data_IF_555066216997
#
_entry.id   IF_555066216997
#
_cell.length_a   1.000
_cell.length_b   1.000
_cell.length_c   1.000
_cell.angle_alpha   90.00
_cell.angle_beta   90.00
_cell.angle_gamma   90.00
#
_symmetry.space_group_name_H-M   'P 1'
#
loop_
_entity.id
_entity.type
_entity.pdbx_description
1 polymer ?
#
# COMPACT_ATOMS: atom_id res chain seq x y z
N UNK A 1 -34.03 -14.49 -11.03
CA UNK A 1 -33.17 -14.09 -9.78
C UNK A 1 -33.44 -13.15 -9.33
N UNK A 2 -34.01 -12.51 -8.36
CA UNK A 2 -33.80 -11.44 -7.80
C UNK A 2 -32.28 -10.27 -7.76
N UNK A 3 -32.69 -9.00 -8.23
CA UNK A 3 -31.55 -8.33 -8.34
C UNK A 3 -30.69 -8.13 -7.83
N UNK A 4 -31.03 -7.85 -6.50
CA UNK A 4 -30.52 -7.86 -4.67
C UNK A 4 -29.63 -8.92 -4.55
N UNK A 5 -29.98 -10.36 -5.40
CA UNK A 5 -28.62 -11.86 -5.04
C UNK A 5 -27.73 -11.06 -5.69
N UNK A 6 -27.54 -10.67 -6.80
CA UNK A 6 -26.59 -10.56 -7.65
C UNK A 6 -25.57 -9.32 -7.32
N UNK A 7 -26.48 -8.17 -6.44
CA UNK A 7 -25.85 -7.16 -5.83
C UNK A 7 -24.70 -8.04 -4.40
N UNK A 8 -25.31 -8.82 -3.46
CA UNK A 8 -24.85 -9.37 -2.29
C UNK A 8 -23.81 -10.09 -3.05
N UNK A 9 -23.91 -10.98 -3.79
CA UNK A 9 -22.83 -11.60 -4.23
C UNK A 9 -21.82 -11.14 -4.53
N UNK A 10 -21.57 -10.08 -5.18
CA UNK A 10 -20.87 -8.87 -5.86
C UNK A 10 -20.21 -8.07 -4.67
N UNK A 11 -20.41 -8.06 -3.55
CA UNK A 11 -20.38 -7.58 -2.20
C UNK A 11 -19.82 -8.41 -1.61
N UNK A 12 -19.50 -9.52 -1.83
CA UNK A 12 -18.59 -10.81 -1.27
C UNK A 12 -17.97 -11.45 -1.78
N UNK A 13 -17.53 -11.20 -3.21
CA UNK A 13 -16.86 -12.10 -4.32
C UNK A 13 -15.90 -11.09 -4.41
N UNK A 14 -16.20 -9.77 -4.76
CA UNK A 14 -15.54 -8.85 -5.09
C UNK A 14 -14.03 -8.71 -3.69
N UNK A 15 -14.07 -8.59 -2.42
CA UNK A 15 -13.36 -8.65 -1.13
C UNK A 15 -12.63 -9.94 -1.62
N UNK A 16 -13.69 -11.53 -1.32
CA UNK A 16 -12.75 -12.61 -1.69
C UNK A 16 -12.14 -12.69 -3.00
N UNK A 17 -11.95 -12.30 -3.64
CA UNK A 17 -10.86 -12.01 -5.25
C UNK A 17 -9.73 -11.13 -4.71
N UNK A 18 -10.09 -9.42 -4.46
CA UNK A 18 -9.34 -8.68 -4.94
C UNK A 18 -8.82 -8.48 -3.59
N UNK A 19 -9.22 -8.85 -1.85
CA UNK A 19 -8.69 -8.45 -1.20
C UNK A 19 -9.46 -7.32 -0.95
N UNK A 20 -9.49 -6.74 0.71
CA UNK A 20 -10.32 -6.03 1.16
C UNK A 20 -9.28 -4.75 1.90
N UNK A 21 -8.89 -3.99 0.90
CA UNK A 21 -7.87 -3.27 1.58
C UNK A 21 -8.47 -1.96 2.20
N UNK A 22 -8.90 -0.87 1.19
CA UNK A 22 -9.89 0.39 1.57
C UNK A 22 -11.40 0.40 0.82
N UNK A 23 -12.30 1.02 1.75
CA UNK A 23 -13.62 1.57 1.33
C UNK A 23 -13.39 1.93 -0.62
N UNK A 24 -12.50 2.91 -0.93
CA UNK A 24 -12.38 4.09 -2.13
C UNK A 24 -12.00 2.58 -3.04
N UNK A 25 -11.19 1.91 -2.68
CA UNK A 25 -10.48 0.64 -3.28
C UNK A 25 -11.43 -0.76 -3.79
N UNK A 26 -12.19 -0.81 -2.79
CA UNK A 26 -13.47 -1.77 -2.95
C UNK A 26 -14.15 -1.21 -3.93
N UNK A 27 -14.91 0.21 -3.87
CA UNK A 27 -15.89 0.84 -4.70
C UNK A 27 -15.28 0.60 -6.20
N UNK A 28 -13.89 0.98 -6.41
CA UNK A 28 -13.28 0.98 -7.37
C UNK A 28 -13.76 -0.02 -8.07
N UNK A 29 -12.93 -1.39 -7.38
CA UNK A 29 -12.82 -2.67 -7.50
C UNK A 29 -14.24 -3.16 -8.40
N UNK A 30 -15.14 -2.97 -7.23
CA UNK A 30 -16.71 -3.17 -7.80
C UNK A 30 -17.59 -2.75 -8.73
N UNK A 31 -16.82 -1.63 -9.08
CA UNK A 31 -17.53 -0.77 -10.44
C UNK A 31 -16.58 -1.22 -11.44
N UNK A 32 -15.94 -1.54 -11.73
CA UNK A 32 -14.79 -2.08 -12.89
C UNK A 32 -15.52 -3.52 -13.05
N UNK A 33 -15.40 -3.93 -12.26
CA UNK A 33 -16.26 -5.58 -12.08
C UNK A 33 -18.24 -5.59 -12.85
N UNK A 34 -18.55 -4.36 -12.22
CA UNK A 34 -19.66 -4.00 -12.93
C UNK A 34 -19.58 -3.77 -14.33
N UNK A 35 -18.44 -2.81 -14.82
CA UNK A 35 -18.59 -2.52 -15.99
C UNK A 35 -17.91 -3.53 -16.91
N UNK A 36 -17.27 -4.63 -16.34
CA UNK A 36 -16.86 -5.92 -16.95
C UNK A 36 -17.87 -6.75 -17.22
N UNK A 37 -19.14 -6.48 -16.66
CA UNK A 37 -20.27 -7.94 -16.35
C UNK A 37 -21.32 -6.99 -17.73
N UNK A 38 -21.25 -5.52 -17.24
CA UNK A 38 -22.19 -5.21 -18.61
C UNK A 38 -21.43 -5.18 -19.99
N UNK A 39 -19.94 -5.67 -20.23
CA UNK A 39 -19.51 -5.48 -21.35
C UNK A 39 -19.10 -6.95 -22.17
N UNK A 40 -19.60 -7.66 -21.28
CA UNK A 40 -19.06 -9.27 -21.57
C UNK A 40 -20.78 -9.75 -21.69
N UNK A 41 -22.20 -9.06 -21.13
CA UNK A 41 -23.46 -8.87 -21.22
C UNK A 41 -23.83 -8.26 -22.78
N UNK A 42 -23.29 -7.62 -23.05
CA UNK A 42 -23.28 -6.67 -23.97
C UNK A 42 -22.79 -7.19 -25.39
N UNK A 43 -21.71 -7.91 -25.32
CA UNK A 43 -21.24 -9.04 -26.77
C UNK A 43 -21.94 -10.15 -26.54
N UNK A 44 -22.42 -10.70 -25.36
CA UNK A 44 -22.88 -12.02 -25.24
C UNK A 44 -24.35 -11.67 -26.36
N UNK A 45 -24.93 -10.63 -25.97
CA UNK A 45 -26.54 -10.21 -26.40
C UNK A 45 -26.09 -9.70 -27.79
N UNK A 46 -25.51 -8.89 -28.24
CA UNK A 46 -24.73 -8.47 -29.53
C UNK A 46 -24.31 -9.45 -30.75
N UNK A 47 -23.48 -10.36 -30.08
CA UNK A 47 -23.44 -11.63 -30.55
C UNK A 47 -24.63 -12.67 -31.07
N UNK A 48 -25.45 -12.84 -30.05
CA UNK A 48 -26.75 -13.56 -30.20
C UNK A 48 -28.08 -12.84 -31.17
N UNK A 49 -28.04 -11.56 -31.32
CA UNK A 49 -28.66 -11.02 -31.94
C UNK A 49 -28.19 -11.26 -33.40
N UNK A 50 -26.67 -10.89 -33.85
CA UNK A 50 -26.28 -11.16 -34.91
C UNK A 50 -26.85 -12.41 -35.68
N UNK A 51 -26.53 -13.05 -34.74
CA UNK A 51 -26.79 -14.91 -35.27
C UNK A 51 -28.37 -15.32 -35.53
N UNK A 52 -29.55 -14.49 -34.75
CA UNK A 52 -30.93 -14.80 -34.93
C UNK A 52 -31.08 -13.77 -35.79
N UNK A 53 -30.54 -12.52 -36.19
CA UNK A 53 -30.77 -11.71 -37.68
C UNK A 53 -30.21 -12.66 -38.79
N UNK A 54 -28.90 -13.28 -38.98
CA UNK A 54 -29.08 -13.73 -39.97
C UNK A 54 -29.60 -15.10 -40.37
N UNK A 55 -30.12 -15.73 -39.45
CA UNK A 55 -30.46 -17.30 -39.28
C UNK A 55 -32.05 -16.52 -39.57
N UNK A 56 -32.69 -15.51 -39.74
CA UNK A 56 -33.76 -14.80 -39.69
C UNK A 56 -34.19 -14.14 -41.37
N UNK A 57 -33.59 -14.02 -42.13
CA UNK A 57 -33.54 -13.11 -43.18
C UNK A 57 -32.49 -14.02 -44.24
N UNK A 58 -33.39 -14.69 -45.36
CA UNK A 58 -32.96 -15.31 -46.57
C UNK A 58 -31.89 -13.88 -47.87
N UNK A 59 -30.90 -14.17 -47.71
CA UNK A 59 -29.82 -14.00 -48.54
C UNK A 59 -29.87 -12.18 -49.35
N UNK A 60 -30.99 -11.38 -49.20
CA UNK A 60 -31.43 -9.79 -49.36
C UNK A 60 -31.14 -9.00 -48.26
N UNK A 61 -29.36 -8.69 -48.33
CA UNK A 61 -28.24 -7.76 -47.51
C UNK A 61 -29.53 -6.72 -47.49
N UNK A 62 -30.10 -5.64 -46.27
CA UNK A 62 -29.95 -4.45 -46.12
C UNK A 62 -29.42 -4.41 -44.10
N UNK A 63 -28.57 -4.19 -43.94
CA UNK A 63 -28.08 -4.27 -42.82
C UNK A 63 -28.92 -2.90 -41.78
N UNK A 64 -29.87 -3.43 -40.93
CA UNK A 64 -30.30 -2.34 -39.72
C UNK A 64 -28.92 -1.80 -38.88
N UNK A 65 -28.24 -1.08 -39.59
CA UNK A 65 -26.60 -0.78 -39.47
C UNK A 65 -26.82 0.46 -38.26
N UNK A 66 -27.85 0.65 -37.31
CA UNK A 66 -27.77 1.49 -36.54
C UNK A 66 -27.26 0.93 -35.31
N UNK A 67 -28.31 0.49 -34.21
CA UNK A 67 -28.34 -0.34 -32.95
C UNK A 67 -27.13 -1.40 -32.89
N UNK A 68 -26.59 -2.22 -33.43
CA UNK A 68 -25.28 -3.13 -33.22
C UNK A 68 -23.98 -2.23 -33.34
N UNK A 69 -24.25 -1.32 -34.62
CA UNK A 69 -22.66 -0.20 -34.10
C UNK A 69 -22.75 0.24 -33.19
N UNK A 70 -24.01 0.86 -32.44
CA UNK A 70 -23.79 1.91 -31.39
C UNK A 70 -23.36 0.61 -29.94
N UNK A 71 -23.63 -0.49 -30.07
CA UNK A 71 -23.47 -1.41 -28.99
C UNK A 71 -21.84 -1.89 -29.09
N UNK A 72 -21.66 -1.60 -30.49
CA UNK A 72 -20.06 -2.80 -30.55
C UNK A 72 -18.99 -1.08 -30.21
N UNK A 73 -19.87 0.32 -30.50
CA UNK A 73 -19.04 1.12 -30.05
C UNK A 73 -19.05 1.71 -28.60
N UNK A 74 -20.09 1.66 -27.88
CA UNK A 74 -19.87 1.66 -26.55
C UNK A 74 -19.09 0.43 -25.54
N UNK A 75 -19.25 -0.62 -26.31
CA UNK A 75 -18.24 -1.74 -25.83
C UNK A 75 -16.76 -1.06 -25.87
N UNK A 76 -16.29 -0.32 -27.21
CA UNK A 76 -14.84 -0.65 -27.32
C UNK A 76 -14.56 0.71 -26.26
N UNK A 77 -15.83 2.00 -26.33
CA UNK A 77 -15.78 2.96 -25.38
C UNK A 77 -15.19 2.52 -23.77
N UNK A 78 -16.11 1.64 -23.29
CA UNK A 78 -15.94 0.80 -22.14
C UNK A 78 -14.47 0.44 -21.96
N UNK A 79 -14.29 -0.38 -22.94
CA UNK A 79 -12.81 -1.63 -22.61
C UNK A 79 -11.84 -0.51 -22.54
N UNK A 80 -11.88 0.66 -23.79
CA UNK A 80 -11.04 1.59 -23.62
C UNK A 80 -10.98 2.50 -21.99
N UNK A 81 -11.90 2.56 -21.51
CA UNK A 81 -11.98 3.36 -20.35
C UNK A 81 -11.39 2.58 -19.03
N UNK A 82 -11.46 1.27 -19.20
CA UNK A 82 -11.46 0.10 -18.11
C UNK A 82 -9.97 0.29 -18.41
N UNK A 83 -9.31 0.55 -19.41
CA UNK A 83 -7.94 -0.04 -19.73
C UNK A 83 -6.75 1.21 -19.20
N UNK A 84 -7.73 2.49 -19.43
CA UNK A 84 -7.24 3.73 -19.26
C UNK A 84 -7.23 3.77 -17.39
N UNK A 85 -8.53 3.24 -16.74
CA UNK A 85 -8.50 3.06 -15.41
C UNK A 85 -7.57 2.13 -14.97
N UNK A 86 -7.28 1.30 -15.27
CA UNK A 86 -6.23 0.20 -14.69
C UNK A 86 -4.37 0.55 -15.21
N UNK A 87 -4.25 1.43 -16.35
CA UNK A 87 -2.94 2.14 -16.62
C UNK A 87 -2.98 3.18 -15.63
N UNK A 88 -3.68 4.01 -15.52
CA UNK A 88 -4.16 5.41 -14.20
C UNK A 88 -3.44 4.67 -12.83
N UNK A 89 -4.30 3.80 -12.27
CA UNK A 89 -3.80 2.85 -11.00
C UNK A 89 -2.52 2.10 -10.98
N UNK A 90 -2.01 1.58 -12.25
CA UNK A 90 -0.79 0.76 -12.03
C UNK A 90 0.47 2.49 -11.76
N UNK A 91 0.35 3.18 -12.96
CA UNK A 91 1.44 4.53 -12.59
C UNK A 91 1.64 5.20 -11.52
N UNK A 92 0.33 5.15 -11.00
CA UNK A 92 0.24 5.58 -9.13
C UNK A 92 1.31 4.69 -8.55
N UNK A 93 1.28 3.37 -8.29
CA UNK A 93 1.95 2.47 -7.86
C UNK A 93 3.26 2.15 -8.11
N UNK A 94 3.52 2.79 -9.65
CA UNK A 94 4.94 2.59 -9.92
C UNK A 94 5.59 3.41 -9.40
N UNK A 95 4.93 4.85 -9.66
CA UNK A 95 5.93 5.90 -8.90
C UNK A 95 6.16 5.65 -7.66
N UNK A 96 5.22 5.37 -6.78
CA UNK A 96 5.52 5.15 -4.96
C UNK A 96 6.29 4.47 -5.06
N UNK A 97 6.26 3.06 -5.54
CA UNK A 97 7.48 2.09 -6.04
C UNK A 97 9.07 2.41 -6.18
N UNK A 98 9.14 3.78 -7.03
CA UNK A 98 10.34 3.89 -7.23
C UNK A 98 10.76 4.78 -5.90
N UNK A 99 10.47 5.01 -5.49
CA UNK A 99 11.16 5.77 -4.07
C UNK A 99 10.96 4.92 -3.01
N UNK A 100 11.33 3.38 -2.96
CA UNK A 100 11.40 2.80 -1.91
C UNK A 100 12.89 1.87 -1.97
N UNK A 101 12.83 1.39 -1.21
CA UNK A 101 14.52 0.87 -1.31
C UNK A 101 14.33 -0.48 -0.04
N UNK A 102 14.96 -1.44 -0.37
CA UNK A 102 14.76 -2.48 0.77
C UNK A 102 16.30 -2.14 1.71
N UNK A 103 15.47 -2.82 2.89
CA UNK A 103 16.48 -2.31 4.15
C UNK A 103 16.61 -3.56 5.01
N UNK A 104 17.27 -3.81 5.28
CA UNK A 104 17.86 -4.78 6.60
C UNK A 104 18.30 -4.24 8.06
N UNK A 105 17.76 -4.06 9.12
CA UNK A 105 17.55 -3.67 10.31
C UNK A 105 18.67 -5.05 10.69
N UNK A 106 18.65 -4.97 11.89
CA UNK A 106 19.58 -5.92 12.73
C UNK A 106 19.25 -5.10 14.10
N UNK A 107 18.74 -6.35 15.15
CA UNK A 107 18.50 -5.67 16.86
C UNK A 107 18.14 -6.94 17.76
N UNK A 108 18.92 -6.77 18.50
CA UNK A 108 19.55 -7.98 19.19
C UNK A 108 19.87 -9.41 18.78
N UNK A 109 20.44 -9.02 17.73
CA UNK A 109 20.99 -9.80 16.77
C UNK A 109 19.97 -11.14 16.13
N UNK A 110 18.16 -10.29 15.76
CA UNK A 110 17.42 -10.36 14.94
C UNK A 110 17.32 -9.94 13.27
N UNK A 111 17.58 -10.51 11.79
CA UNK A 111 17.35 -9.46 10.84
C UNK A 111 15.33 -9.47 10.38
N UNK A 112 15.35 -8.15 10.64
CA UNK A 112 14.18 -7.99 9.18
C UNK A 112 14.66 -7.05 8.35
N UNK A 113 13.89 -7.62 7.09
CA UNK A 113 14.16 -7.18 5.76
C UNK A 113 12.95 -6.65 5.59
N UNK A 114 12.57 -5.56 5.00
CA UNK A 114 11.08 -4.84 4.60
C UNK A 114 11.26 -3.67 3.57
N UNK A 115 10.45 -2.95 2.92
CA UNK A 115 10.55 -1.87 2.26
C UNK A 115 10.65 -0.70 3.08
N UNK A 116 11.20 0.27 2.85
CA UNK A 116 11.16 1.55 2.99
C UNK A 116 11.22 2.79 2.26
N UNK A 117 10.11 3.59 2.14
CA UNK A 117 9.70 4.35 2.07
C UNK A 117 10.90 5.53 1.84
N UNK A 118 11.73 5.92 1.05
CA UNK A 118 12.98 7.62 0.73
C UNK A 118 11.73 8.84 0.87
N UNK A 119 11.69 9.22 2.00
CA UNK A 119 10.88 10.47 2.50
C UNK A 119 11.94 11.37 2.73
N UNK A 120 12.38 12.72 1.69
CA UNK A 120 12.68 13.97 1.67
C UNK A 120 12.35 14.74 3.48
N UNK A 121 11.04 14.71 3.13
CA UNK A 121 10.50 15.40 4.89
C UNK A 121 10.73 14.79 6.20
N UNK A 122 10.91 13.68 6.21
CA UNK A 122 11.52 12.89 7.60
C UNK A 122 13.05 13.55 7.94
N UNK A 123 12.52 14.48 8.86
CA UNK A 123 14.29 15.56 9.68
C UNK A 123 13.79 15.18 10.89
N UNK A 124 13.11 13.99 11.44
CA UNK A 124 13.33 13.45 12.54
C UNK A 124 14.58 12.84 13.23
N UNK A 125 15.18 14.04 13.96
CA UNK A 125 16.58 13.65 14.41
C UNK A 125 16.63 13.38 16.26
N UNK A 126 17.10 12.44 16.33
CA UNK A 126 17.88 12.14 18.02
C UNK A 126 18.55 13.87 18.82
N UNK A 127 17.80 15.03 19.35
CA UNK A 127 18.49 15.99 19.81
C UNK A 127 19.64 15.91 20.59
N UNK A 128 20.19 15.33 20.92
CA UNK A 128 21.61 14.85 21.02
C UNK A 128 22.39 14.69 20.71
N UNK A 129 22.29 13.45 20.08
CA UNK A 129 23.11 13.09 19.01
C UNK A 129 23.36 13.79 17.78
N UNK A 130 22.42 13.94 17.09
CA UNK A 130 22.44 14.58 15.84
C UNK A 130 21.27 13.45 15.01
N UNK A 131 21.85 11.98 15.51
CA UNK A 131 21.86 11.02 14.10
C UNK A 131 20.08 10.46 14.12
N UNK A 132 20.11 10.30 12.32
CA UNK A 132 18.66 10.39 11.82
C UNK A 132 18.04 9.36 12.05
N UNK A 133 17.18 9.05 11.97
CA UNK A 133 15.84 8.31 12.78
C UNK A 133 14.59 7.38 11.43
N UNK A 134 15.07 6.59 11.65
CA UNK A 134 14.46 6.16 10.77
C UNK A 134 13.07 5.28 11.74
N UNK A 135 11.33 5.51 10.80
CA UNK A 135 10.12 5.29 11.32
C UNK A 135 9.76 3.66 10.70
N UNK A 136 9.53 3.00 11.60
CA UNK A 136 9.21 1.61 11.32
C UNK A 136 7.91 1.35 11.79
N UNK A 137 6.98 0.64 11.67
CA UNK A 137 5.80 -0.22 12.06
C UNK A 137 5.70 -1.00 12.91
N UNK A 138 5.29 -1.37 13.92
CA UNK A 138 5.26 -2.37 14.90
C UNK A 138 4.94 -3.33 14.62
N UNK A 139 4.11 -3.28 13.50
CA UNK A 139 3.64 -5.20 13.13
C UNK A 139 4.67 -5.78 12.73
N UNK A 140 6.08 -5.12 11.96
CA UNK A 140 7.09 -5.72 11.55
C UNK A 140 7.71 -6.96 12.19
N UNK A 141 7.52 -6.19 13.94
CA UNK A 141 8.30 -7.04 15.09
C UNK A 141 7.05 -7.89 15.63
N UNK A 142 5.89 -8.71 15.44
CA UNK A 142 5.02 -9.53 15.71
C UNK A 142 5.23 -10.57 15.61
N UNK A 143 6.40 -11.50 14.98
CA UNK A 143 6.85 -12.72 14.34
C UNK A 143 8.02 -12.68 15.66
N UNK A 144 8.28 -11.47 16.09
CA UNK A 144 9.56 -11.95 17.09
C UNK A 144 9.40 -11.38 18.53
N UNK A 145 8.02 -10.41 18.54
CA UNK A 145 7.69 -10.70 19.90
C UNK A 145 6.94 -11.11 20.35
N UNK A 146 6.98 -11.77 21.74
CA UNK A 146 5.58 -12.24 22.30
C UNK A 146 4.07 -11.17 22.51
N UNK A 147 3.14 -12.18 21.87
CA UNK A 147 2.07 -11.02 22.29
C UNK A 147 1.82 -10.53 23.17
N UNK A 148 2.14 -10.80 24.52
CA UNK A 148 2.00 -9.68 25.56
C UNK A 148 3.28 -8.77 25.53
N UNK A 149 4.12 -9.40 25.10
CA UNK A 149 5.19 -7.80 24.93
C UNK A 149 5.20 -6.68 23.38
N UNK A 150 4.37 -7.54 22.72
CA UNK A 150 3.93 -6.62 21.35
C UNK A 150 2.62 -5.76 22.39
N UNK A 151 1.71 -6.63 22.77
CA UNK A 151 0.44 -5.35 23.20
C UNK A 151 1.30 -3.96 24.43
N UNK A 152 1.74 -4.83 25.45
CA UNK A 152 2.57 -3.55 26.04
C UNK A 152 3.33 -2.60 25.02
N UNK A 153 4.14 -2.74 24.32
CA UNK A 153 4.48 -1.71 23.23
C UNK A 153 3.48 -0.67 22.95
N UNK A 154 2.64 -1.42 21.97
CA UNK A 154 1.35 -0.80 21.48
C UNK A 154 0.55 0.03 22.69
N UNK A 155 0.55 -0.70 23.57
CA UNK A 155 -0.39 0.42 24.48
C UNK A 155 0.63 1.55 24.96
N UNK A 156 1.79 1.89 25.25
CA UNK A 156 2.53 2.31 25.48
C UNK A 156 2.62 3.72 24.89
N UNK A 157 2.94 2.91 23.52
CA UNK A 157 2.68 4.44 22.15
C UNK A 157 2.00 4.78 22.55
N UNK A 158 0.41 4.07 22.27
CA UNK A 158 -1.07 4.74 22.00
C UNK A 158 -0.84 5.47 23.51
N UNK A 159 -0.57 5.15 24.76
CA UNK A 159 -1.05 5.84 25.80
C UNK A 159 -0.32 7.48 26.02
N UNK A 160 1.23 7.02 25.46
CA UNK A 160 2.24 8.55 25.27
C UNK A 160 2.86 8.72 27.51
N UNK A 161 2.81 7.70 28.06
CA UNK A 161 2.91 7.74 29.06
C UNK A 161 3.53 6.48 30.05
N UNK A 162 4.70 7.33 30.33
CA UNK A 162 6.29 6.83 30.93
C UNK A 162 5.87 5.98 32.37
N UNK A 163 4.43 5.42 32.79
CA UNK A 163 4.56 5.21 34.27
C UNK A 163 4.82 3.42 33.79
N UNK A 164 5.29 2.94 32.88
CA UNK A 164 5.48 1.30 32.43
C UNK A 164 6.65 0.94 32.33
N UNK A 165 7.21 1.58 31.82
CA UNK A 165 8.66 1.42 31.52
C UNK A 165 9.19 0.61 32.31
N UNK A 166 9.03 0.52 33.31
CA UNK A 166 9.23 -1.53 34.39
C UNK A 166 8.67 -2.38 33.19
N UNK A 167 8.16 -2.26 32.81
CA UNK A 167 7.76 -3.47 32.20
C UNK A 167 7.80 -3.99 31.41
N UNK A 168 8.63 -3.51 30.54
CA UNK A 168 9.36 -3.93 29.31
C UNK A 168 10.51 -4.44 29.69
N UNK A 169 10.77 -5.97 29.26
CA UNK A 169 11.32 -6.69 29.59
C UNK A 169 11.97 -7.22 28.39
N UNK A 170 11.86 -6.19 26.73
CA UNK A 170 12.94 -6.68 25.82
C UNK A 170 13.19 -5.05 25.27
N UNK A 171 14.39 -5.04 24.65
CA UNK A 171 15.23 -3.29 24.55
C UNK A 171 15.31 -2.89 25.54
N UNK A 172 15.05 -3.11 26.79
CA UNK A 172 14.71 -1.97 28.28
C UNK A 172 16.13 -1.14 28.03
N UNK A 173 17.17 -1.70 27.55
CA UNK A 173 18.48 -0.66 27.58
C UNK A 173 18.80 -0.04 26.20
N UNK A 174 17.96 -0.53 25.60
CA UNK A 174 17.75 -0.23 23.61
C UNK A 174 17.12 1.07 23.36
N UNK A 175 16.47 1.06 23.95
CA UNK A 175 15.23 2.20 23.45
C UNK A 175 15.59 3.72 24.36
N UNK A 176 14.88 4.78 23.60
CA UNK A 176 15.30 6.53 23.84
C UNK A 176 13.86 6.77 23.49
N UNK A 177 13.69 7.92 24.28
CA UNK A 177 12.56 8.98 23.70
C UNK A 177 12.87 9.60 22.65
N UNK A 178 12.10 10.33 21.72
CA UNK A 178 13.16 11.37 20.99
C UNK A 178 11.74 12.05 20.54
N UNK A 179 11.94 13.36 21.11
CA UNK A 179 10.82 14.60 20.95
C UNK A 179 10.88 15.24 19.21
N UNK A 180 9.59 14.83 19.08
CA UNK A 180 9.53 15.26 17.69
C UNK A 180 7.79 16.30 17.55
N UNK A 181 8.11 16.87 16.20
CA UNK A 181 7.20 17.95 16.39
C UNK A 181 6.47 18.14 14.62
N UNK A 182 5.40 17.59 14.26
CA UNK A 182 4.80 18.22 12.83
C UNK A 182 4.51 19.07 13.12
N UNK A 183 4.20 20.23 11.59
CA UNK A 183 4.06 21.12 11.35
C UNK A 183 3.05 21.27 12.12
N UNK A 184 2.17 22.49 12.82
CA UNK A 184 1.12 22.79 13.02
C UNK A 184 0.67 22.04 14.00
N UNK A 185 1.23 20.65 14.57
CA UNK A 185 0.97 19.44 16.21
C UNK A 185 1.55 20.61 17.08
N UNK A 186 1.48 19.58 18.32
CA UNK A 186 1.48 19.68 19.52
C UNK A 186 3.19 18.60 19.55
N UNK A 187 3.77 19.01 20.54
CA UNK A 187 5.24 18.32 20.98
C UNK A 187 4.59 16.57 20.96
N UNK A 188 5.40 15.67 20.26
CA UNK A 188 5.06 14.22 20.50
C UNK A 188 6.22 13.50 20.89
N UNK A 189 5.74 12.43 21.71
CA UNK A 189 7.24 11.69 21.89
C UNK A 189 7.42 10.45 21.07
N UNK A 190 8.50 10.03 20.54
CA UNK A 190 8.97 8.88 19.56
C UNK A 190 9.85 7.70 20.07
N UNK A 191 9.03 6.29 20.67
CA UNK A 191 9.93 5.54 20.89
C UNK A 191 10.83 5.12 19.88
N UNK A 192 12.35 5.59 20.13
CA UNK A 192 13.07 4.93 19.25
C UNK A 192 14.26 3.80 19.52
N UNK A 193 14.54 2.55 19.07
CA UNK A 193 15.35 1.44 20.03
C UNK A 193 17.03 2.02 18.35
N UNK A 194 17.74 1.82 19.60
CA UNK A 194 19.45 1.68 19.10
C UNK A 194 19.66 -0.11 18.24
N UNK A 195 19.81 0.47 16.89
CA UNK A 195 19.82 -1.39 15.92
C UNK A 195 21.01 -1.34 16.44
N UNK A 196 21.64 -2.71 16.31
CA UNK A 196 22.99 -3.10 15.92
C UNK A 196 23.83 -3.08 14.53
N UNK A 197 22.37 -2.68 13.83
CA UNK A 197 23.06 -2.22 12.41
C UNK A 197 21.81 -2.27 11.62
N UNK A 198 22.03 -1.25 11.11
CA UNK A 198 20.72 -0.85 9.61
C UNK A 198 21.57 -0.55 8.39
N UNK A 199 21.46 -1.66 7.34
CA UNK A 199 22.27 -2.04 5.73
C UNK A 199 20.99 -1.47 4.89
N UNK A 200 21.41 -0.56 4.11
CA UNK A 200 20.38 -0.71 2.68
C UNK A 200 21.03 -1.75 1.39
N UNK A 201 20.30 -2.68 0.87
CA UNK A 201 20.19 -3.79 -0.31
C UNK A 201 20.65 -3.00 -1.53
N UNK A 202 21.96 -2.27 -1.43
CA UNK A 202 22.59 -2.10 -2.91
C UNK A 202 23.66 -2.44 -3.16
N UNK A 203 24.37 -2.68 -3.98
CA UNK A 203 25.22 -3.28 -4.14
C UNK A 203 26.41 -3.72 -3.38
N UNK A 204 26.25 -2.53 -2.16
CA UNK A 204 27.58 -3.29 -0.78
C UNK A 204 27.13 -3.36 0.40
N UNK A 205 25.73 -3.83 0.60
CA UNK A 205 24.76 -3.74 2.19
C UNK A 205 25.15 -2.30 2.49
N UNK A 206 25.44 -1.50 2.04
CA UNK A 206 26.09 0.05 3.00
C UNK A 206 25.42 0.21 4.21
N UNK A 207 26.14 0.50 5.58
CA UNK A 207 25.87 0.19 6.66
C UNK A 207 25.34 2.01 7.02
N UNK A 208 24.47 1.98 7.51
CA UNK A 208 24.16 3.11 7.79
C UNK A 208 23.51 3.65 8.99
N UNK A 209 23.69 4.75 9.79
CA UNK A 209 23.94 5.49 11.35
C UNK A 209 22.72 5.84 11.44
N UNK A 210 21.56 5.14 11.76
CA UNK A 210 19.92 5.15 12.03
C UNK A 210 19.89 4.84 13.36
N UNK A 211 18.95 5.65 13.93
CA UNK A 211 18.07 4.42 15.15
C UNK A 211 16.79 4.24 14.43
N UNK A 212 16.23 3.40 15.20
CA UNK A 212 14.74 2.92 14.84
C UNK A 212 13.10 3.41 15.86
N UNK A 213 12.62 4.90 15.37
CA UNK A 213 11.76 5.15 15.73
C UNK A 213 10.35 3.84 15.47
N UNK A 214 9.24 3.83 16.42
CA UNK A 214 8.77 2.58 16.58
C UNK A 214 6.93 3.58 16.17
N UNK A 215 6.27 3.10 15.22
CA UNK A 215 5.01 3.39 14.82
C UNK A 215 4.14 2.15 15.24
N UNK A 216 3.05 2.64 15.98
CA UNK A 216 2.18 1.56 16.50
C UNK A 216 1.44 1.01 15.55
N UNK A 217 1.42 1.78 14.68
CA UNK A 217 0.26 1.55 13.05
C UNK A 217 1.10 0.93 12.09
N UNK A 218 0.43 0.42 10.77
CA UNK A 218 0.95 0.38 9.91
C UNK A 218 1.33 1.19 9.33
N UNK A 219 2.25 2.23 8.28
CA UNK A 219 2.75 3.16 7.71
C UNK A 219 2.01 3.19 6.10
N UNK A 220 1.66 2.43 5.48
CA UNK A 220 0.95 1.96 4.73
C UNK A 220 -0.13 1.04 4.56
N UNK A 221 -1.05 1.76 3.99
CA UNK A 221 -2.31 0.94 3.93
C UNK A 221 -2.56 -0.01 2.57
N UNK A 222 -1.50 -0.39 2.10
CA UNK A 222 -1.51 -0.57 1.08
C UNK A 222 -0.32 -2.23 1.22
N UNK A 223 0.12 -1.31 2.24
CA UNK A 223 1.68 -2.71 2.59
C UNK A 223 2.74 -2.28 1.46
N UNK A 224 2.94 -1.36 0.85
CA UNK A 224 3.96 -1.71 -0.15
C UNK A 224 5.09 -0.62 0.71
N UNK A 225 5.37 -0.85 1.99
CA UNK A 225 6.04 0.10 2.69
C UNK A 225 5.84 -0.20 3.84
N UNK A 226 7.24 -0.77 4.98
CA UNK A 226 7.04 -1.02 6.31
C UNK A 226 7.84 -0.21 7.48
N UNK A 227 8.74 0.75 6.53
CA UNK A 227 9.66 1.54 6.97
C UNK A 227 9.46 2.78 5.72
N UNK A 228 10.08 3.96 6.89
CA UNK A 228 10.32 5.64 6.00
C UNK A 228 11.85 5.72 6.81
N UNK A 229 12.81 5.66 5.73
CA UNK A 229 14.14 6.47 6.08
C UNK A 229 14.38 7.82 5.15
N UNK A 230 15.17 8.46 6.04
CA UNK A 230 15.55 9.64 5.94
C UNK A 230 16.27 9.87 4.42
N UNK A 231 15.84 10.38 3.33
CA UNK A 231 16.07 10.87 2.02
C UNK A 231 18.13 11.29 2.28
N UNK A 232 18.59 11.91 3.73
CA UNK A 232 19.94 12.56 4.17
C UNK A 232 20.97 11.36 4.25
N UNK A 233 20.81 9.63 4.26
CA UNK A 233 21.13 8.88 4.93
C UNK A 233 21.27 7.91 3.60
N UNK A 234 21.22 8.28 2.11
CA UNK A 234 21.27 7.60 1.26
C UNK A 234 22.54 7.89 0.38
N UNK A 235 22.96 7.19 0.15
CA UNK A 235 24.34 7.32 -0.92
C UNK A 235 23.97 8.21 -2.00
N UNK A 236 24.61 9.12 -2.58
CA UNK A 236 24.71 10.09 -3.46
C UNK A 236 24.09 9.52 -4.83
N UNK A 237 24.34 8.30 -5.40
CA UNK A 237 24.08 7.50 -6.69
C UNK A 237 22.61 7.78 -6.59
N UNK A 238 21.46 7.56 -5.65
CA UNK A 238 20.04 7.62 -6.11
C UNK A 238 19.64 8.58 -5.69
N UNK A 239 20.13 9.72 -5.55
CA UNK A 239 19.33 11.15 -5.76
C UNK A 239 19.29 12.07 -6.95
N UNK A 240 19.81 11.45 -8.04
CA UNK A 240 20.07 12.30 -8.82
C UNK A 240 18.76 11.55 -10.42
N UNK A 241 18.03 10.65 -10.02
CA UNK A 241 17.38 9.76 -11.24
C UNK A 241 15.92 10.91 -11.42
N UNK A 242 15.43 12.11 -10.66
CA UNK A 242 13.95 12.46 -10.10
C UNK A 242 14.39 14.44 -10.02
N UNK A 243 15.16 14.30 -11.32
CA UNK A 243 14.94 15.53 -11.86
C UNK A 243 14.39 15.75 -13.11
#
# INVERSE_FOLDING_TARGET
MHPGFALLLSIILVPAAFGFHSFTLFLQQLFVFYMLSFLTAGIITGLHMMVLFQAGQGSSWTPGTSLTYWFMLTAVIVAALTIYMMQAVGKKRETKVEKTTTVIMEIDGQRWEAFALVDTGNQLKDPFSGTPVMIVELPLFSSFLPEQEYNRWKSMMESGTLGNLEELNMWKQRWKLIPYRSAGQEMKWMFALRPDGIYLKDKHYTKVPLLVGIDPYPLSGTNDFQMIIPAEVLPESNTSRSA
#
